data_IF_377079829776
#
_entry.id   IF_377079829776
#
_cell.length_a   1.000
_cell.length_b   1.000
_cell.length_c   1.000
_cell.angle_alpha   90.00
_cell.angle_beta   90.00
_cell.angle_gamma   90.00
#
_symmetry.space_group_name_H-M   'P 1'
#
loop_
_entity.id
_entity.type
_entity.pdbx_description
1 polymer ?
#
# COMPACT_ATOMS: atom_id res chain seq x y z
N UNK A 1 17.36 -12.76 14.46
CA UNK A 1 15.85 -13.10 14.10
C UNK A 1 15.40 -11.83 13.27
N UNK A 2 15.37 -11.84 12.05
CA UNK A 2 14.98 -10.41 10.96
C UNK A 2 13.84 -9.98 11.31
N UNK A 3 14.24 -8.82 11.80
CA UNK A 3 13.11 -7.43 12.02
C UNK A 3 12.50 -7.53 10.49
N UNK A 4 11.20 -7.71 10.54
CA UNK A 4 10.55 -8.24 9.13
C UNK A 4 9.94 -6.76 9.40
N UNK A 5 10.37 -5.98 7.86
CA UNK A 5 10.38 -4.25 8.60
C UNK A 5 8.79 -4.55 7.59
N UNK A 6 8.09 -3.85 8.90
CA UNK A 6 6.48 -3.33 8.83
C UNK A 6 6.59 -2.45 6.95
N UNK A 7 6.08 -3.03 6.41
CA UNK A 7 5.75 -2.15 5.17
C UNK A 7 4.60 -1.23 5.73
N UNK A 8 4.23 0.30 5.38
CA UNK A 8 3.22 1.37 5.45
C UNK A 8 2.83 1.21 4.22
N UNK A 9 1.45 1.62 4.53
CA UNK A 9 0.53 1.50 2.63
C UNK A 9 0.09 2.94 2.76
N UNK A 10 -0.54 3.81 2.21
CA UNK A 10 -0.54 5.42 2.32
C UNK A 10 -2.24 4.94 1.80
N UNK A 11 -2.66 3.98 0.51
CA UNK A 11 -4.10 3.10 -0.10
C UNK A 11 -4.01 2.01 0.76
N UNK A 12 -5.87 1.66 0.57
CA UNK A 12 -6.09 0.35 0.90
C UNK A 12 -7.54 0.38 0.30
N UNK A 13 -8.04 -0.84 -0.07
CA UNK A 13 -9.38 -1.40 -0.41
C UNK A 13 -10.23 -1.43 0.66
N UNK A 14 -11.99 -1.03 0.48
CA UNK A 14 -12.98 -1.10 1.39
C UNK A 14 -13.62 -2.28 1.35
N UNK A 15 -14.70 -2.71 2.20
CA UNK A 15 -14.94 -3.83 1.80
C UNK A 15 -15.89 -3.75 0.15
N UNK A 16 -16.26 -2.61 0.02
CA UNK A 16 -16.53 -2.40 -1.51
C UNK A 16 -15.65 -2.53 -2.55
N UNK A 17 -14.30 -2.79 -2.36
CA UNK A 17 -13.14 -2.91 -2.92
C UNK A 17 -12.96 -1.90 -3.78
N UNK A 18 -13.53 -0.43 -3.16
CA UNK A 18 -13.21 0.91 -3.49
C UNK A 18 -11.49 1.46 -2.61
N UNK A 19 -11.15 1.92 -3.57
CA UNK A 19 -10.15 2.71 -3.44
C UNK A 19 -10.25 3.66 -2.14
N UNK A 20 -9.47 3.52 -0.94
CA UNK A 20 -9.63 4.56 0.41
C UNK A 20 -7.99 4.85 0.93
N UNK A 21 -7.61 6.33 0.68
CA UNK A 21 -6.57 6.82 1.26
C UNK A 21 -6.74 6.97 2.90
N UNK A 22 -5.51 6.94 3.29
CA UNK A 22 -5.46 6.88 4.59
C UNK A 22 -5.75 8.09 5.25
N UNK A 23 -5.90 9.10 4.93
CA UNK A 23 -6.56 10.58 5.22
C UNK A 23 -8.28 10.76 5.28
N UNK A 24 -8.79 9.68 4.24
CA UNK A 24 -10.34 9.67 4.43
C UNK A 24 -10.69 8.30 5.20
N UNK A 25 -9.41 7.76 5.84
CA UNK A 25 -10.12 6.19 6.33
C UNK A 25 -10.22 6.72 8.00
N UNK A 26 -11.36 5.65 8.68
CA UNK A 26 -12.11 6.08 9.98
C UNK A 26 -10.73 4.74 11.19
N UNK A 27 -10.91 5.32 11.91
CA UNK A 27 -10.47 4.71 13.48
C UNK A 27 -11.30 2.98 12.92
N UNK A 28 -11.02 1.88 13.15
CA UNK A 28 -11.37 0.38 13.24
C UNK A 28 -12.50 0.31 12.09
N UNK A 29 -12.66 1.09 11.15
CA UNK A 29 -12.96 0.81 9.76
C UNK A 29 -11.68 -0.72 9.01
N UNK A 30 -12.86 -1.77 8.27
CA UNK A 30 -12.11 -2.98 7.49
C UNK A 30 -11.61 -2.06 6.14
N UNK A 31 -10.51 -2.36 6.12
CA UNK A 31 -9.99 -2.11 4.82
C UNK A 31 -8.73 -3.63 4.41
N UNK A 32 -8.00 -3.18 3.05
CA UNK A 32 -7.93 -4.32 2.47
C UNK A 32 -6.42 -3.98 1.95
N UNK A 33 -5.89 -5.13 2.07
CA UNK A 33 -4.19 -5.00 1.39
C UNK A 33 -4.95 -4.99 -0.62
N UNK A 34 -4.11 -4.23 -1.37
CA UNK A 34 -4.53 -4.09 -2.65
C UNK A 34 -4.19 -5.16 -3.12
N UNK A 35 -2.72 -5.93 -2.65
CA UNK A 35 -1.92 -6.73 -3.04
C UNK A 35 -2.43 -8.64 -2.81
N UNK A 36 -2.36 -8.71 -1.42
CA UNK A 36 -2.74 -9.84 -0.79
C UNK A 36 -4.24 -9.99 -0.38
N UNK A 37 -5.67 -8.93 -0.81
CA UNK A 37 -6.65 -8.59 0.06
C UNK A 37 -6.35 -9.16 1.64
N UNK A 38 -5.74 -9.05 2.31
CA UNK A 38 -5.63 -9.63 4.20
C UNK A 38 -5.87 -7.90 4.79
N UNK A 39 -6.32 -7.90 5.77
CA UNK A 39 -6.79 -7.27 6.40
C UNK A 39 -5.54 -6.24 7.15
N UNK A 40 -5.92 -4.61 6.74
CA UNK A 40 -5.36 -3.76 7.42
C UNK A 40 -6.05 -3.16 8.45
N UNK A 41 -5.16 -2.94 9.35
CA UNK A 41 -5.22 -1.61 10.32
C UNK A 41 -4.84 -0.26 10.40
N UNK A 42 -5.72 0.41 10.35
CA UNK A 42 -5.61 2.06 10.28
C UNK A 42 -5.06 2.84 11.35
N UNK A 43 -3.56 2.86 11.29
CA UNK A 43 -2.87 3.31 12.20
C UNK A 43 -2.66 5.08 12.32
N UNK A 44 -4.27 5.52 12.72
CA UNK A 44 -4.45 7.07 12.87
C UNK A 44 -3.66 7.84 14.17
N UNK A 45 -2.29 7.24 14.97
CA UNK A 45 -1.55 8.31 15.73
C UNK A 45 -1.14 9.65 15.22
N UNK A 46 -1.31 10.17 16.27
CA UNK A 46 -0.86 11.84 16.64
C UNK A 46 0.32 12.12 16.55
N UNK A 47 1.65 11.00 16.61
CA UNK A 47 3.19 11.49 16.56
C UNK A 47 3.57 10.62 15.36
N UNK A 48 2.90 9.82 14.71
CA UNK A 48 3.20 8.91 13.19
C UNK A 48 2.76 8.91 12.56
N UNK A 49 3.02 9.44 10.84
CA UNK A 49 2.46 9.76 9.46
C UNK A 49 1.36 8.66 9.42
N UNK A 50 -0.08 8.76 9.45
CA UNK A 50 -0.81 7.81 9.30
C UNK A 50 -0.58 6.86 8.23
N UNK A 51 -1.21 5.71 8.30
CA UNK A 51 -0.55 4.29 7.40
C UNK A 51 -1.75 3.19 7.88
N UNK A 52 -1.72 2.54 6.73
CA UNK A 52 -2.18 0.86 7.21
C UNK A 52 -0.92 0.25 7.38
N UNK A 53 -1.62 -0.80 8.14
CA UNK A 53 -0.37 -2.14 8.22
C UNK A 53 -1.12 -3.06 8.04
N UNK A 54 -0.53 -3.98 8.16
CA UNK A 54 -1.22 -5.57 7.87
C UNK A 54 -0.91 -5.45 9.88
N UNK A 55 -2.85 -7.17 9.53
CA UNK A 55 -2.71 -7.10 11.04
C UNK A 55 -1.64 -8.01 11.71
N UNK A 56 -1.35 -7.94 13.00
CA UNK A 56 0.05 -8.16 13.76
C UNK A 56 -0.86 -10.03 13.33
N UNK A 57 0.61 -10.89 13.14
CA UNK A 57 0.40 -12.53 12.35
C UNK A 57 0.23 -12.35 10.92
N UNK A 58 0.16 -12.22 10.03
CA UNK A 58 0.12 -11.75 9.02
C UNK A 58 1.74 -12.18 8.22
N UNK A 59 1.55 -13.44 8.12
CA UNK A 59 3.28 -14.27 7.33
C UNK A 59 3.71 -13.64 6.31
N UNK A 60 2.47 -13.56 5.17
CA UNK A 60 3.07 -13.05 3.67
C UNK A 60 3.63 -12.09 3.19
N UNK A 61 4.31 -12.18 2.40
CA UNK A 61 5.03 -11.07 1.90
C UNK A 61 4.72 -10.13 1.23
N UNK A 62 4.52 -8.85 1.48
CA UNK A 62 3.61 -7.77 0.21
C UNK A 62 5.10 -7.21 0.21
N UNK A 63 5.27 -6.18 -0.72
CA UNK A 63 6.46 -5.50 -0.98
C UNK A 63 5.97 -3.51 -0.62
N UNK A 64 4.86 -3.88 -0.79
CA UNK A 64 3.96 -2.27 -0.88
C UNK A 64 4.22 -1.68 -2.04
N UNK A 65 4.45 -2.40 -3.38
CA UNK A 65 4.49 -1.97 -4.68
C UNK A 65 2.81 -2.26 -5.44
N UNK A 66 2.12 -1.96 -5.19
CA UNK A 66 0.66 -1.75 -5.59
C UNK A 66 1.09 -1.97 -7.17
N UNK A 67 0.29 -2.47 -7.81
CA UNK A 67 -0.06 -2.92 -9.64
C UNK A 67 -0.08 -1.37 -10.53
N UNK A 68 -0.72 -0.63 -9.56
CA UNK A 68 -0.64 1.17 -10.41
C UNK A 68 0.81 1.03 -9.89
N UNK A 69 1.24 1.41 -8.83
CA UNK A 69 2.73 1.81 -8.70
C UNK A 69 3.80 1.04 -9.96
N UNK A 70 3.52 -0.16 -9.71
CA UNK A 70 4.56 -1.17 -10.65
C UNK A 70 4.17 -0.86 -12.40
N UNK A 71 2.71 -0.25 -12.77
CA UNK A 71 2.33 0.33 -14.04
C UNK A 71 3.04 1.79 -14.33
N UNK A 72 3.21 2.45 -13.39
CA UNK A 72 3.56 3.71 -13.06
C UNK A 72 4.83 3.75 -13.67
N UNK A 73 5.82 3.09 -12.60
CA UNK A 73 7.39 2.97 -12.83
C UNK A 73 7.41 2.51 -14.52
N UNK A 74 6.69 1.08 -14.89
CA UNK A 74 6.80 0.75 -16.62
C UNK A 74 6.59 1.64 -17.47
N UNK A 75 5.64 2.59 -17.44
CA UNK A 75 5.01 3.53 -18.06
C UNK A 75 6.25 4.85 -18.27
N UNK A 76 6.83 5.15 -16.92
CA UNK A 76 7.90 5.77 -16.90
C UNK A 76 9.21 5.22 -17.98
N UNK A 77 9.65 4.54 -17.53
CA UNK A 77 10.42 3.79 -18.45
C UNK A 77 10.51 3.32 -19.80
N UNK A 78 9.28 3.10 -20.12
CA UNK A 78 9.37 2.81 -21.61
C UNK A 78 8.77 4.67 -21.71
N UNK A 79 8.41 5.19 -21.46
CA UNK A 79 8.51 6.69 -21.88
C UNK A 79 9.61 7.51 -21.89
N UNK A 80 10.86 7.23 -21.20
CA UNK A 80 12.38 7.37 -21.09
C UNK A 80 13.12 6.81 -22.48
N UNK A 81 12.83 5.36 -22.54
CA UNK A 81 13.60 4.18 -23.60
C UNK A 81 12.73 4.87 -25.08
N UNK A 82 11.59 4.78 -25.51
CA UNK A 82 11.42 5.93 -26.67
C UNK A 82 11.56 6.87 -26.46
N UNK A 83 12.04 7.83 -25.56
CA UNK A 83 12.47 9.50 -25.61
C UNK A 83 14.03 9.24 -25.29
N UNK A 84 14.44 8.47 -25.74
CA UNK A 84 15.97 8.44 -25.86
C UNK A 84 16.73 8.99 -26.96
N UNK A 85 16.35 10.23 -26.93
CA UNK A 85 17.57 11.05 -28.14
C UNK A 85 18.72 10.90 -27.65
N UNK A 86 19.54 10.10 -28.40
CA UNK A 86 20.99 10.43 -28.82
C UNK A 86 21.86 9.76 -27.18
#
# INVERSE_FOLDING_TARGET
MDEKTAVTYPIAKDEEDRWVEIKNARAGGKYFCPECRSRFISRLGEIRAHHFAHYPGYSGVCTGESGYHSLAKHLLAYYFDKNKQV
#
